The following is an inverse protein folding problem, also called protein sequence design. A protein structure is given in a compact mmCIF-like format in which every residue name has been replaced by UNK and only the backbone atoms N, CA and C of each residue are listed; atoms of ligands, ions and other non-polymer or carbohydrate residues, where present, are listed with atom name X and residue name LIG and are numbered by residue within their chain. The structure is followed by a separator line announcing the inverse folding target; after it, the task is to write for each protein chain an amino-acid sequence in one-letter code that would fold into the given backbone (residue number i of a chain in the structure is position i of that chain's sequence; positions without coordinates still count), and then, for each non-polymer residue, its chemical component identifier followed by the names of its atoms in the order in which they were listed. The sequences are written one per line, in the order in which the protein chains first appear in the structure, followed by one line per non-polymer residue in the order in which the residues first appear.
data_IF_800958166419
#
_entry.id   IF_800958166419
#
_cell.length_a   1.000
_cell.length_b   1.000
_cell.length_c   1.000
_cell.angle_alpha   90.00
_cell.angle_beta   90.00
_cell.angle_gamma   90.00
#
_symmetry.space_group_name_H-M   'P 1'
#
loop_
_entity.id
_entity.type
_entity.pdbx_description
1 polymer ?
#
# COMPACT_ATOMS: atom_id res chain seq x y z
N UNK A 1 15.65 -10.74 -24.41
CA UNK A 1 15.93 -11.93 -24.71
C UNK A 1 16.07 -12.68 -23.21
N UNK A 2 17.38 -12.55 -22.74
CA UNK A 2 17.70 -13.57 -21.53
C UNK A 2 16.98 -13.42 -20.45
N UNK A 3 16.04 -12.97 -20.13
CA UNK A 3 15.55 -12.65 -18.57
C UNK A 3 14.01 -13.99 -19.14
N UNK A 4 13.44 -13.48 -20.69
CA UNK A 4 12.68 -14.56 -20.69
C UNK A 4 12.69 -15.76 -21.47
N UNK A 5 14.13 -16.17 -21.83
CA UNK A 5 14.76 -17.35 -22.23
C UNK A 5 15.12 -17.88 -20.96
N UNK A 6 15.59 -17.89 -19.45
CA UNK A 6 15.88 -17.87 -18.34
C UNK A 6 14.64 -18.60 -17.82
N UNK A 7 13.87 -17.80 -17.67
CA UNK A 7 12.33 -18.06 -17.08
C UNK A 7 11.82 -18.99 -17.79
N UNK A 8 11.36 -19.36 -19.37
CA UNK A 8 11.42 -20.53 -19.57
C UNK A 8 12.33 -22.07 -19.34
N UNK A 9 13.26 -21.93 -19.38
CA UNK A 9 13.91 -22.94 -19.02
C UNK A 9 13.88 -23.35 -17.58
N UNK A 10 13.76 -22.36 -16.92
CA UNK A 10 13.34 -22.58 -15.24
C UNK A 10 12.22 -23.75 -15.05
N UNK A 11 11.22 -22.84 -16.02
CA UNK A 11 10.00 -23.58 -16.10
C UNK A 11 9.79 -24.79 -16.67
N UNK A 12 10.38 -25.26 -17.53
CA UNK A 12 10.82 -26.31 -18.05
C UNK A 12 11.95 -27.81 -17.36
N UNK A 13 12.38 -26.91 -16.20
CA UNK A 13 13.20 -27.54 -15.54
C UNK A 13 12.46 -27.52 -14.13
N UNK A 14 11.28 -27.72 -13.83
CA UNK A 14 10.06 -27.46 -12.65
C UNK A 14 10.72 -28.55 -12.33
N UNK A 15 10.63 -29.75 -11.75
CA UNK A 15 10.91 -30.71 -11.54
C UNK A 15 13.08 -30.88 -10.08
N UNK A 16 13.67 -30.07 -11.44
CA UNK A 16 15.03 -29.92 -10.71
C UNK A 16 14.75 -28.69 -10.03
N UNK A 17 13.84 -27.89 -10.03
CA UNK A 17 13.45 -26.27 -9.70
C UNK A 17 13.16 -26.60 -7.74
N UNK A 18 12.71 -28.47 -7.63
CA UNK A 18 11.98 -28.48 -6.22
C UNK A 18 13.85 -28.57 -5.06
N UNK A 19 14.38 -29.12 -6.19
CA UNK A 19 16.17 -29.76 -5.58
C UNK A 19 16.88 -28.09 -5.76
N UNK A 20 16.55 -26.91 -6.65
CA UNK A 20 17.04 -26.17 -6.34
C UNK A 20 16.46 -25.00 -5.43
N UNK A 21 15.04 -25.57 -4.34
CA UNK A 21 14.33 -24.56 -3.90
C UNK A 21 15.18 -24.98 -2.52
N UNK A 22 15.93 -26.09 -1.82
CA UNK A 22 16.75 -25.84 -0.27
C UNK A 22 18.01 -25.05 -0.74
N UNK A 23 18.73 -24.73 -1.99
CA UNK A 23 20.05 -24.27 -1.81
C UNK A 23 19.52 -22.10 -2.17
N UNK A 24 18.30 -21.88 -2.14
CA UNK A 24 17.42 -20.44 -2.61
C UNK A 24 16.72 -19.96 -1.95
N UNK A 25 16.31 -20.81 -0.90
CA UNK A 25 15.10 -20.69 -0.14
C UNK A 25 15.10 -19.86 0.70
N UNK A 26 16.55 -19.79 1.44
CA UNK A 26 16.99 -18.65 2.83
C UNK A 26 17.27 -17.35 1.85
N UNK A 27 18.04 -17.52 0.54
CA UNK A 27 18.88 -16.27 0.12
C UNK A 27 17.22 -15.28 -0.60
N UNK A 28 16.35 -16.10 -1.02
CA UNK A 28 14.98 -15.58 -1.39
C UNK A 28 14.31 -15.02 -0.06
N UNK A 29 13.90 -15.93 0.87
CA UNK A 29 13.62 -15.13 2.42
C UNK A 29 13.96 -14.30 2.57
N UNK A 30 15.39 -13.86 2.63
CA UNK A 30 16.08 -12.73 3.22
C UNK A 30 16.11 -11.51 1.75
N UNK A 31 15.87 -11.84 0.90
CA UNK A 31 15.30 -10.74 -0.24
C UNK A 31 14.20 -9.87 -0.23
N UNK A 32 13.46 -11.18 0.19
CA UNK A 32 11.87 -10.63 0.16
C UNK A 32 11.69 -9.62 1.73
N UNK A 33 12.82 -9.92 3.02
CA UNK A 33 12.13 -9.41 3.71
C UNK A 33 12.95 -7.83 3.60
N UNK A 34 14.21 -8.17 2.92
CA UNK A 34 15.16 -6.61 2.44
C UNK A 34 13.61 -5.61 1.94
N UNK A 35 13.56 -6.46 1.03
CA UNK A 35 12.40 -5.66 0.19
C UNK A 35 11.22 -5.03 0.60
N UNK A 36 10.71 -5.84 1.72
CA UNK A 36 9.48 -4.96 2.33
C UNK A 36 10.12 -4.22 3.41
N UNK A 37 10.98 -4.63 4.05
CA UNK A 37 11.79 -3.35 4.77
C UNK A 37 11.87 -2.27 4.11
N UNK A 38 12.16 -2.39 3.03
CA UNK A 38 12.73 -1.20 1.94
C UNK A 38 11.27 -0.29 1.79
N UNK A 39 10.24 -0.83 1.12
CA UNK A 39 8.98 -0.77 0.81
C UNK A 39 8.68 -0.20 2.04
N UNK A 40 8.43 -0.44 3.52
CA UNK A 40 7.97 0.15 4.31
C UNK A 40 8.74 1.41 5.25
N UNK A 41 9.67 1.51 4.36
CA UNK A 41 10.17 2.94 4.69
C UNK A 41 9.88 4.22 3.42
N UNK A 42 9.42 3.86 2.61
CA UNK A 42 8.66 4.82 1.69
C UNK A 42 8.46 5.92 2.30
N UNK A 43 8.67 7.03 1.60
CA UNK A 43 8.29 8.22 2.31
C UNK A 43 7.89 9.32 1.75
N UNK A 44 7.00 10.22 1.90
CA UNK A 44 7.08 11.43 1.24
C UNK A 44 8.42 12.32 0.16
N UNK A 45 9.04 12.04 1.20
CA UNK A 45 10.56 12.49 0.45
C UNK A 45 10.10 11.73 -1.43
N UNK A 46 10.38 10.46 -1.53
CA UNK A 46 10.43 9.72 -2.65
C UNK A 46 8.78 9.44 -3.41
N UNK A 47 8.11 9.79 -2.49
CA UNK A 47 6.34 9.70 -3.34
C UNK A 47 6.09 11.20 -3.70
N UNK A 48 6.69 12.12 -3.28
CA UNK A 48 6.47 13.35 -3.92
C UNK A 48 4.92 13.82 -3.36
N UNK A 49 4.29 15.12 -4.02
CA UNK A 49 2.99 15.63 -3.88
C UNK A 49 1.82 14.29 -3.94
N UNK A 50 0.80 14.56 -2.85
CA UNK A 50 -0.14 13.22 -2.64
C UNK A 50 -1.13 13.43 -3.97
N UNK A 51 -1.19 12.44 -4.34
CA UNK A 51 -1.96 11.78 -5.75
C UNK A 51 -3.08 10.83 -5.45
N UNK A 52 -4.59 11.23 -5.34
CA UNK A 52 -5.67 10.29 -5.17
C UNK A 52 -5.80 9.44 -5.99
N UNK A 53 -5.48 9.76 -7.61
CA UNK A 53 -5.68 8.78 -8.56
C UNK A 53 -5.00 7.64 -8.32
N UNK A 54 -3.52 7.55 -7.88
CA UNK A 54 -2.97 6.22 -7.50
C UNK A 54 -2.97 5.54 -5.86
N UNK A 55 -4.58 6.01 -5.26
CA UNK A 55 -4.59 5.50 -4.17
C UNK A 55 -5.18 3.41 -4.88
N UNK A 56 -4.47 2.58 -3.44
CA UNK A 56 -4.76 1.24 -4.07
C UNK A 56 -6.44 0.83 -3.82
N UNK A 57 -6.81 -0.11 -4.14
CA UNK A 57 -8.47 -0.30 -4.11
C UNK A 57 -9.20 -0.52 -2.88
N UNK A 58 -8.18 -0.80 -1.85
CA UNK A 58 -8.36 -1.10 -0.73
C UNK A 58 -8.49 0.21 0.34
N UNK A 59 -7.62 1.33 -0.36
CA UNK A 59 -7.89 2.84 0.17
C UNK A 59 -9.34 3.67 -0.22
N UNK A 60 -9.59 3.34 -1.08
CA UNK A 60 -10.45 4.05 -2.31
C UNK A 60 -11.81 3.50 -1.48
N UNK A 61 -11.69 2.66 -1.64
CA UNK A 61 -13.04 1.65 -0.63
C UNK A 61 -13.14 2.42 1.16
N UNK A 62 -12.17 2.54 1.76
CA UNK A 62 -12.42 2.86 3.00
C UNK A 62 -12.30 3.78 2.97
N UNK A 63 -12.23 5.63 2.35
CA UNK A 63 -12.75 6.73 1.72
C UNK A 63 -14.05 6.62 1.50
N UNK A 64 -14.24 5.57 0.73
CA UNK A 64 -15.89 5.77 0.27
C UNK A 64 -16.87 5.48 0.97
N UNK A 65 -16.64 4.45 1.89
CA UNK A 65 -17.36 4.27 3.27
C UNK A 65 -17.49 5.19 4.19
N UNK A 66 -16.54 6.09 4.29
CA UNK A 66 -16.13 6.71 5.07
C UNK A 66 -17.08 8.07 5.17
N UNK A 67 -16.96 8.07 3.49
CA UNK A 67 -17.73 8.91 2.97
C UNK A 67 -19.18 8.89 3.08
N UNK A 68 -19.50 7.71 2.77
CA UNK A 68 -21.04 7.43 3.00
C UNK A 68 -21.61 7.44 4.24
N UNK A 69 -20.97 7.82 5.34
CA UNK A 69 -20.99 7.48 6.80
C UNK A 69 -21.13 6.04 7.22
N UNK A 70 -20.09 5.39 6.58
CA UNK A 70 -20.13 3.90 7.04
C UNK A 70 -19.49 4.35 8.32
N UNK A 71 -19.64 3.49 9.68
CA UNK A 71 -18.57 3.51 10.63
C UNK A 71 -17.74 2.47 10.40
N UNK A 72 -16.48 2.89 10.28
CA UNK A 72 -15.26 2.38 9.91
C UNK A 72 -14.60 1.58 10.99
N UNK A 73 -14.31 0.12 11.31
CA UNK A 73 -13.77 -1.21 12.09
C UNK A 73 -12.18 -0.04 12.23
N UNK A 74 -11.66 -0.46 13.46
CA UNK A 74 -10.58 0.46 14.20
C UNK A 74 -9.44 0.09 13.17
N UNK A 75 -9.05 -1.37 12.77
CA UNK A 75 -8.37 -1.84 11.94
C UNK A 75 -8.34 -0.78 10.26
N UNK A 76 -9.13 -0.36 10.11
CA UNK A 76 -9.56 0.45 8.43
C UNK A 76 -9.31 1.95 9.14
N UNK A 77 -9.38 2.52 10.39
CA UNK A 77 -9.16 3.83 10.61
C UNK A 77 -7.42 3.67 10.80
N UNK A 78 -7.10 2.52 11.57
CA UNK A 78 -5.63 2.36 11.52
C UNK A 78 -4.66 2.69 10.24
N UNK A 79 -5.19 1.56 9.38
CA UNK A 79 -4.99 1.71 7.80
C UNK A 79 -4.73 2.92 7.23
N UNK A 80 -5.68 4.17 7.17
CA UNK A 80 -6.24 4.61 6.67
C UNK A 80 -5.05 5.78 7.18
N UNK A 81 -5.18 6.48 8.20
CA UNK A 81 -4.47 6.96 8.45
C UNK A 81 -2.79 6.48 8.52
N UNK A 82 -2.28 5.62 9.01
CA UNK A 82 -1.00 5.14 8.48
C UNK A 82 -0.47 5.12 6.90
N UNK A 83 -1.10 4.66 5.65
CA UNK A 83 -1.10 4.86 5.20
C UNK A 83 -1.24 6.46 4.03
N UNK A 84 -2.02 7.14 4.70
CA UNK A 84 -2.20 8.39 3.89
C UNK A 84 -1.07 9.82 4.63
N UNK A 85 -0.86 9.28 5.99
CA UNK A 85 0.90 9.86 6.74
C UNK A 85 2.03 9.38 5.96
N UNK A 86 2.06 8.13 6.00
CA UNK A 86 2.95 7.97 4.99
C UNK A 86 3.46 8.18 3.64
N UNK A 87 2.57 8.35 2.52
CA UNK A 87 2.49 8.97 1.46
C UNK A 87 2.61 10.77 1.75
N UNK A 88 2.39 11.41 2.85
CA UNK A 88 2.73 12.94 2.72
C UNK A 88 1.71 13.59 3.15
N UNK A 89 0.29 13.02 3.38
CA UNK A 89 -1.12 13.89 3.62
C UNK A 89 -0.47 14.19 4.94
N UNK A 90 -1.14 15.58 5.32
CA UNK A 90 -1.06 16.28 6.55
C UNK A 90 -1.52 15.83 7.84
N UNK A 91 -1.79 15.61 9.01
CA UNK A 91 -2.55 15.43 10.17
C UNK A 91 -4.18 15.83 9.52
N UNK A 92 -3.87 17.44 9.56
CA UNK A 92 -4.93 18.15 9.66
C UNK A 92 -5.58 17.59 8.35
N UNK A 93 -5.50 17.49 7.14
CA UNK A 93 -5.90 17.13 5.79
C UNK A 93 -6.65 15.50 6.51
N UNK A 94 -5.47 14.40 6.95
CA UNK A 94 -6.59 13.27 7.55
C UNK A 94 -7.80 13.49 8.43
N UNK A 95 -7.20 14.48 8.88
CA UNK A 95 -8.43 14.44 10.18
C UNK A 95 -9.54 15.27 9.89
N UNK A 96 -9.70 16.10 8.63
CA UNK A 96 -10.78 16.78 7.55
C UNK A 96 -11.83 15.17 7.09
N UNK A 97 -10.91 14.20 6.67
CA UNK A 97 -11.76 12.96 5.84
C UNK A 97 -12.61 12.19 6.88
N UNK A 98 -11.83 12.33 8.34
CA UNK A 98 -12.68 11.80 9.14
C UNK A 98 -14.16 12.42 9.51
N UNK A 99 -14.11 13.43 9.77
CA UNK A 99 -15.18 14.94 9.96
C UNK A 99 -16.39 14.10 9.25
N UNK A 100 -16.57 13.44 8.04
CA UNK A 100 -17.84 12.76 7.50
C UNK A 100 -17.83 11.42 8.24
N UNK A 101 -17.24 11.41 9.41
CA UNK A 101 -17.67 10.38 10.06
C UNK A 101 -18.66 10.18 10.69
N UNK A 102 -19.79 8.97 11.03
CA UNK A 102 -21.20 9.34 11.66
C UNK A 102 -20.64 9.34 13.50
N UNK A 103 -19.48 9.21 13.74
CA UNK A 103 -19.22 8.93 15.48
C UNK A 103 -18.08 9.99 15.35
N UNK A 104 -17.73 10.73 14.61
CA UNK A 104 -16.55 11.48 14.78
C UNK A 104 -16.21 12.47 15.82
N UNK A 105 -15.36 12.47 16.38
CA UNK A 105 -15.14 13.23 18.09
C UNK A 105 -13.61 13.91 17.76
N UNK A 106 -13.67 15.44 17.31
CA UNK A 106 -12.47 16.12 16.73
C UNK A 106 -11.09 15.50 17.33
N UNK A 107 -10.96 15.90 19.23
CA UNK A 107 -10.40 16.02 20.16
C UNK A 107 -9.64 14.26 19.87
N UNK A 108 -11.03 13.21 19.94
CA UNK A 108 -10.21 11.89 19.70
C UNK A 108 -9.84 11.40 19.11
N UNK A 109 -10.05 11.72 17.49
CA UNK A 109 -9.90 11.39 16.19
C UNK A 109 -8.30 12.19 16.34
N UNK A 110 -8.65 13.22 16.65
CA UNK A 110 -6.97 14.13 16.71
C UNK A 110 -5.56 12.98 16.86
N UNK A 111 -6.12 13.21 18.79
CA UNK A 111 -5.17 12.47 19.37
C UNK A 111 -4.66 10.52 18.51
N UNK A 112 -5.42 9.92 18.12
CA UNK A 112 -5.40 8.69 17.47
C UNK A 112 -4.82 9.04 16.04
N UNK A 113 -4.27 10.04 15.39
CA UNK A 113 -3.85 10.45 14.62
C UNK A 113 -2.46 10.94 14.86
N UNK A 114 -2.14 11.60 15.88
CA UNK A 114 -1.36 12.29 15.95
C UNK A 114 -0.14 11.15 16.61
N UNK A 115 -1.12 10.21 17.57
CA UNK A 115 -0.40 8.61 18.05
C UNK A 115 0.28 7.89 17.15
N UNK A 116 -0.73 7.73 15.97
CA UNK A 116 -0.34 7.38 15.28
C UNK A 116 0.86 7.39 14.09
N UNK A 117 0.78 8.61 13.85
CA UNK A 117 2.14 9.47 13.34
C UNK A 117 2.97 9.80 13.93
N UNK A 118 3.47 9.35 14.75
CA UNK A 118 4.64 9.55 15.95
C UNK A 118 4.70 10.76 16.91
N UNK A 119 3.72 11.65 16.33
CA UNK A 119 3.75 12.98 16.55
C UNK A 119 3.68 13.05 18.68
N UNK A 120 3.03 12.03 19.30
CA UNK A 120 2.90 11.82 20.71
C UNK A 120 4.06 11.63 21.00
N UNK A 121 4.42 10.07 20.63
CA UNK A 121 4.78 9.13 21.22
C UNK A 121 6.56 9.16 20.97
N UNK A 122 6.57 9.52 19.50
CA UNK A 122 8.47 9.53 18.48
C UNK A 122 8.14 8.65 18.35
N UNK A 123 7.14 7.39 18.31
CA UNK A 123 7.52 6.17 17.05
C UNK A 123 6.02 6.74 15.96
N UNK A 124 6.36 6.33 15.10
CA UNK A 124 5.84 6.09 13.45
C UNK A 124 5.15 4.66 13.25
N UNK A 125 3.96 4.62 13.34
CA UNK A 125 3.38 3.54 12.28
C UNK A 125 3.74 2.80 11.05
N UNK A 126 4.07 1.85 11.45
CA UNK A 126 4.22 0.90 9.75
C UNK A 126 3.22 0.85 8.86
N UNK A 127 2.54 0.71 7.71
CA UNK A 127 1.45 0.46 7.12
C UNK A 127 1.68 -0.94 6.87
N UNK A 128 0.11 -1.63 7.25
CA UNK A 128 -0.04 -3.07 6.85
C UNK A 128 0.17 -3.54 5.55
N UNK A 129 1.50 -4.11 5.46
CA UNK A 129 1.24 -5.51 4.12
C UNK A 129 0.14 -6.05 3.62
N UNK A 130 0.07 -6.37 2.34
CA UNK A 130 -1.34 -6.98 1.92
C UNK A 130 -1.61 -8.11 2.63
N UNK A 131 -0.73 -8.94 3.35
CA UNK A 131 -1.14 -10.18 3.43
C UNK A 131 -1.88 -9.39 5.51
N UNK A 132 -1.41 -8.81 5.90
CA UNK A 132 -1.89 -8.13 6.95
C UNK A 132 -3.70 -7.69 7.24
N UNK A 133 -3.73 -7.01 5.40
CA UNK A 133 -5.19 -6.27 5.61
C UNK A 133 -5.59 -7.74 5.09
N UNK A 134 -5.45 -8.35 4.34
CA UNK A 134 -5.95 -9.71 4.30
C UNK A 134 -6.63 -10.75 5.24
N UNK A 135 -5.97 -10.72 6.45
CA UNK A 135 -6.56 -11.01 7.40
C UNK A 135 -7.12 -10.54 8.29
N UNK A 136 -6.84 -8.47 8.08
CA UNK A 136 -8.27 -8.25 8.25
C UNK A 136 -9.72 -7.27 7.86
N UNK A 137 -9.65 -8.51 6.57
CA UNK A 137 -10.95 -7.97 5.56
C UNK A 137 -10.72 -7.00 4.63
N UNK A 138 -9.82 -6.26 4.75
CA UNK A 138 -9.42 -4.83 4.36
C UNK A 138 -8.88 -5.14 2.77
N UNK A 139 -8.33 -5.99 2.76
CA UNK A 139 -7.80 -6.07 1.04
C UNK A 139 -9.06 -6.65 0.00
N UNK A 140 -8.68 -5.71 -0.86
CA UNK A 140 -9.91 -5.49 -1.95
C UNK A 140 -9.42 -6.35 -3.84
N UNK A 141 -7.98 -7.45 -2.84
CA UNK A 141 -7.30 -7.79 -4.09
C UNK A 141 -7.91 -8.61 -5.58
N UNK A 142 -8.97 -9.39 -4.70
CA UNK A 142 -9.96 -10.41 -5.08
C UNK A 142 -11.55 -9.78 -5.85
N UNK A 143 -11.55 -8.51 -5.71
CA UNK A 143 -13.21 -8.05 -6.33
C UNK A 143 -12.80 -7.03 -6.54
N UNK A 144 -11.24 -6.06 -6.82
CA UNK A 144 -11.31 -4.88 -7.33
C UNK A 144 -11.09 -5.02 -8.74
N UNK A 145 -10.49 -6.17 -9.46
CA UNK A 145 -10.34 -6.64 -10.85
C UNK A 145 -9.63 -5.20 -11.22
N UNK A 146 -8.24 -4.84 -10.35
CA UNK A 146 -7.44 -3.83 -10.56
C UNK A 146 -6.14 -4.57 -10.83
N UNK A 147 -5.95 -4.59 -12.22
CA UNK A 147 -4.91 -5.02 -12.72
C UNK A 147 -4.05 -5.22 -12.23
N UNK A 148 -3.03 -3.82 -11.76
CA UNK A 148 -1.55 -4.04 -11.05
C UNK A 148 -2.20 -4.16 -9.91
N UNK A 149 -2.74 -4.23 -9.01
CA UNK A 149 -3.48 -4.90 -7.28
C UNK A 149 -3.20 -6.74 -7.37
N UNK A 150 -4.03 -7.20 -8.96
CA UNK A 150 -4.23 -8.91 -8.87
C UNK A 150 -2.41 -9.32 -9.24
N UNK A 151 -1.53 -8.31 -9.19
CA UNK A 151 -0.14 -9.28 -9.18
C UNK A 151 0.13 -9.70 -7.73
N UNK A 152 0.49 -11.10 -8.12
CA UNK A 152 1.27 -12.14 -6.92
C UNK A 152 2.08 -11.22 -5.95
N UNK A 153 2.82 -10.69 -7.34
CA UNK A 153 4.02 -9.56 -6.44
C UNK A 153 3.81 -8.53 -6.00
N UNK A 154 2.50 -8.18 -5.73
CA UNK A 154 2.10 -6.98 -5.19
C UNK A 154 1.74 -7.34 -4.05
N UNK A 155 2.57 -6.73 -2.95
CA UNK A 155 2.44 -7.19 -1.56
C UNK A 155 2.48 -6.14 -0.61
N UNK A 156 2.13 -4.99 -1.04
CA UNK A 156 2.35 -3.79 -0.24
C UNK A 156 1.59 -2.67 -0.92
N UNK A 157 0.48 -1.74 -0.13
CA UNK A 157 0.05 -0.92 -0.51
C UNK A 157 0.69 0.62 -0.98
N UNK A 158 2.30 0.73 -0.02
CA UNK A 158 2.52 1.83 -0.58
C UNK A 158 3.91 1.60 -2.00
N UNK A 159 3.82 0.21 -2.39
CA UNK A 159 4.34 -0.34 -3.42
C UNK A 159 3.50 -0.09 -4.94
N UNK A 160 2.12 -0.52 -4.56
CA UNK A 160 1.13 -0.04 -4.86
C UNK A 160 1.05 1.23 -6.03
N UNK A 161 0.86 2.29 -4.44
CA UNK A 161 0.64 3.79 -4.49
C UNK A 161 1.95 4.14 -5.52
N UNK A 162 3.28 3.54 -5.30
CA UNK A 162 4.25 4.64 -5.93
C UNK A 162 4.59 3.85 -7.22
N UNK A 163 3.82 2.73 -7.81
CA UNK A 163 3.96 2.16 -9.12
C UNK A 163 2.87 2.98 -9.86
N UNK A 164 1.40 3.07 -9.41
CA UNK A 164 0.63 3.84 -10.14
C UNK A 164 0.90 5.21 -10.17
N UNK A 165 1.29 5.82 -9.25
CA UNK A 165 1.90 7.06 -9.33
C UNK A 165 2.83 7.50 -10.36
N UNK A 166 4.16 6.65 -10.75
CA UNK A 166 4.81 6.65 -11.75
C UNK A 166 4.24 6.42 -13.14
N UNK A 167 2.98 5.65 -12.97
CA UNK A 167 3.08 5.30 -14.33
C UNK A 167 1.94 6.71 -14.76
N UNK A 168 1.10 7.16 -13.80
CA UNK A 168 0.30 8.30 -14.07
C UNK A 168 1.18 9.22 -14.62
N UNK A 169 2.00 9.66 -14.21
CA UNK A 169 3.44 10.58 -14.49
C UNK A 169 3.98 10.94 -15.65
N UNK A 170 4.19 9.60 -15.88
CA UNK A 170 4.39 8.98 -17.34
C UNK A 170 3.80 9.05 -18.51
N UNK A 171 1.97 9.00 -18.04
CA UNK A 171 0.98 9.18 -18.88
C UNK A 171 0.38 10.55 -19.19
N UNK A 172 0.21 11.23 -18.50
CA UNK A 172 -0.20 13.05 -18.01
C UNK A 172 0.31 13.29 -19.09
N UNK A 173 1.92 13.25 -19.19
CA UNK A 173 2.43 13.91 -20.12
C UNK A 173 2.14 13.54 -21.85
N UNK A 174 1.75 12.90 -22.46
CA UNK A 174 0.61 12.76 -23.25
C UNK A 174 -0.30 13.31 -24.18
N UNK A 175 -1.57 13.43 -22.63
CA UNK A 175 -2.61 13.94 -22.55
C UNK A 175 -2.51 15.21 -23.14
N UNK A 176 -1.39 16.32 -22.70
CA UNK A 176 -1.02 17.42 -23.22
C UNK A 176 0.14 17.64 -24.28
N UNK A 177 0.15 17.35 -25.21
CA UNK A 177 0.81 16.96 -26.49
C UNK A 177 0.13 16.26 -28.01
N UNK A 178 -1.72 16.03 -27.27
CA UNK A 178 -2.38 16.48 -28.54
C UNK A 178 -3.13 17.78 -28.43
#
# INVERSE_FOLDING_TARGET
AFVSNFVKEIKEKKGEAKFLRKYVENDIREILQLKDKFISQYSSRELGEVESRAFPPCIRSIIANLRSGVNLPHQARFFLVTFLHRIGMKNEEILKLFATAPDFREDMTRYQIEHITGKISGKEYDVPKCETLKAYGLCLRDVSKDRLCEKNWMTHPLLYYKLRKEWLSKHSRFSEGQ
#
